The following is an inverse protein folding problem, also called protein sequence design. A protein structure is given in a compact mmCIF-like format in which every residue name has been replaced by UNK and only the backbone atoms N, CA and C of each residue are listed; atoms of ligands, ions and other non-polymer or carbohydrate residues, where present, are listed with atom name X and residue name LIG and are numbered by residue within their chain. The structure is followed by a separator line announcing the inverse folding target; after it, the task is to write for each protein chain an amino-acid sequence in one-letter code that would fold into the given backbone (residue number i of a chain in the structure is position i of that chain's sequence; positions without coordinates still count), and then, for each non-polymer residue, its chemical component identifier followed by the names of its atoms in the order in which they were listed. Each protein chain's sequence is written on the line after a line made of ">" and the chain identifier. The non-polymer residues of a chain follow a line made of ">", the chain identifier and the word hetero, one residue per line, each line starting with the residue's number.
data_IF_604729695189
#
_entry.id   IF_604729695189
#
_cell.length_a   1.000
_cell.length_b   1.000
_cell.length_c   1.000
_cell.angle_alpha   90.00
_cell.angle_beta   90.00
_cell.angle_gamma   90.00
#
_symmetry.space_group_name_H-M   'P 1'
#
loop_
_entity.id
_entity.type
_entity.pdbx_description
1 polymer ?
#
# COMPACT_ATOMS: atom_id res chain seq x y z
N UNK A 1 17.72 -14.98 1.12
CA UNK A 1 16.18 -14.04 1.24
C UNK A 1 16.30 -12.72 0.84
N UNK A 2 16.05 -12.02 -0.18
CA UNK A 2 16.45 -11.22 -0.74
C UNK A 2 14.84 -10.46 0.37
N UNK A 3 15.40 -9.29 0.68
CA UNK A 3 14.54 -8.39 1.67
C UNK A 3 13.18 -7.63 0.93
N UNK A 4 12.16 -7.75 1.76
CA UNK A 4 11.09 -7.35 1.30
C UNK A 4 11.01 -5.69 0.69
N UNK A 5 11.64 -5.02 0.66
CA UNK A 5 12.05 -4.42 -0.37
C UNK A 5 12.82 -4.22 -1.55
N UNK A 6 13.53 -5.41 -1.77
CA UNK A 6 14.08 -5.61 -3.03
C UNK A 6 13.44 -6.40 -3.53
N UNK A 7 12.39 -7.04 -2.98
CA UNK A 7 11.28 -7.96 -3.82
C UNK A 7 10.06 -6.76 -4.93
N UNK A 8 9.84 -5.87 -3.61
CA UNK A 8 8.97 -4.81 -4.21
C UNK A 8 9.42 -3.65 -5.42
N UNK A 9 11.65 -3.40 -5.14
CA UNK A 9 12.12 -3.23 -6.18
C UNK A 9 12.17 -3.64 -7.44
N UNK A 10 11.45 -5.22 -7.60
CA UNK A 10 11.83 -5.98 -8.14
C UNK A 10 10.55 -5.56 -9.20
N UNK A 11 9.29 -5.41 -9.13
CA UNK A 11 8.55 -5.17 -9.46
C UNK A 11 8.19 -4.17 -10.64
N UNK A 12 7.61 -4.47 -12.09
CA UNK A 12 7.40 -3.40 -12.95
C UNK A 12 7.16 -2.32 -13.29
N UNK A 13 7.43 -1.48 -11.86
CA UNK A 13 6.62 -0.09 -11.68
C UNK A 13 8.29 0.68 -11.62
N UNK A 14 7.79 1.53 -12.19
CA UNK A 14 8.76 3.10 -12.63
C UNK A 14 8.69 3.72 -11.86
N UNK A 15 7.53 4.16 -10.50
CA UNK A 15 7.96 5.31 -10.15
C UNK A 15 8.28 4.88 -8.74
N UNK A 16 9.64 5.27 -8.58
CA UNK A 16 10.09 5.04 -7.00
C UNK A 16 9.27 5.43 -5.76
N UNK A 17 9.00 6.83 -5.86
CA UNK A 17 8.01 7.16 -4.88
C UNK A 17 6.53 6.24 -4.07
N UNK A 18 6.12 5.60 -5.12
CA UNK A 18 4.90 4.48 -5.38
C UNK A 18 5.74 3.45 -4.03
N UNK A 19 7.04 2.79 -4.40
CA UNK A 19 7.60 2.05 -4.26
C UNK A 19 7.63 2.05 -2.88
N UNK A 20 8.29 3.50 -2.56
CA UNK A 20 8.82 3.85 -0.97
C UNK A 20 7.48 3.56 0.04
N UNK A 21 6.40 4.88 -1.33
CA UNK A 21 5.23 4.63 -0.02
C UNK A 21 4.70 3.16 0.83
N UNK A 22 4.68 2.51 -0.33
CA UNK A 22 4.34 1.20 -0.25
C UNK A 22 5.25 0.02 1.13
N UNK A 23 6.63 0.31 0.84
CA UNK A 23 7.38 0.19 1.62
C UNK A 23 7.25 0.56 3.14
N UNK A 24 6.85 1.84 3.24
CA UNK A 24 6.78 2.37 4.41
C UNK A 24 5.45 1.82 5.07
N UNK A 25 4.22 2.27 4.32
CA UNK A 25 3.15 1.23 4.90
C UNK A 25 3.15 -0.23 5.01
N UNK A 26 3.92 -0.93 4.20
CA UNK A 26 4.08 -2.49 5.11
C UNK A 26 4.52 -2.62 5.91
N UNK A 27 5.83 -2.24 6.42
CA UNK A 27 6.36 -1.62 7.62
C UNK A 27 5.61 -1.15 8.96
N UNK A 28 4.80 -0.41 8.72
CA UNK A 28 3.95 0.28 9.47
C UNK A 28 3.51 -0.89 9.73
N UNK A 29 2.27 -1.73 8.99
CA UNK A 29 1.43 -2.66 9.18
C UNK A 29 2.04 -3.78 9.94
N UNK A 30 3.29 -4.35 9.61
CA UNK A 30 3.84 -5.07 9.56
C UNK A 30 4.73 -5.21 11.00
N UNK A 31 5.15 -4.42 11.49
CA UNK A 31 6.05 -4.21 13.03
C UNK A 31 5.36 -3.04 13.84
N UNK A 32 5.33 -2.16 13.21
CA UNK A 32 3.84 -0.69 13.49
C UNK A 32 2.91 -1.36 14.36
N UNK A 33 2.13 -2.31 14.13
CA UNK A 33 0.12 -2.28 14.11
C UNK A 33 0.43 -4.10 14.20
N UNK A 34 1.34 -4.81 14.17
CA UNK A 34 1.65 -6.19 14.01
C UNK A 34 0.64 -6.95 13.32
N UNK A 35 0.13 -6.77 12.14
CA UNK A 35 -0.88 -7.48 11.44
C UNK A 35 -0.20 -8.97 11.16
N UNK A 36 -1.33 -9.38 11.60
CA UNK A 36 -0.99 -11.26 11.08
C UNK A 36 -0.66 -10.99 9.79
N UNK A 37 -0.91 -10.62 8.42
CA UNK A 37 -0.11 -10.54 7.20
C UNK A 37 -0.32 -9.60 6.48
N UNK A 38 0.65 -8.96 5.56
CA UNK A 38 0.62 -7.99 4.99
C UNK A 38 1.77 -8.64 3.74
N UNK A 39 1.01 -8.40 2.10
CA UNK A 39 1.70 -9.07 0.96
C UNK A 39 1.65 -7.62 0.06
N UNK A 40 2.44 -7.75 -0.87
CA UNK A 40 2.52 -7.04 -1.86
C UNK A 40 2.33 -7.30 -3.31
N UNK A 41 1.72 -6.30 -4.00
CA UNK A 41 1.36 -6.97 -5.20
C UNK A 41 1.71 -5.84 -6.34
N UNK A 42 2.67 -5.82 -7.28
CA UNK A 42 2.81 -5.00 -8.34
C UNK A 42 1.29 -4.97 -9.07
N UNK A 43 0.76 -3.47 -9.60
CA UNK A 43 -0.19 -3.67 -10.87
C UNK A 43 0.78 -2.79 -11.71
N UNK A 44 1.48 -2.96 -12.89
CA UNK A 44 2.10 -2.77 -13.70
C UNK A 44 1.06 -1.51 -14.46
N UNK A 45 -0.06 -1.74 -14.82
CA UNK A 45 -1.01 -0.91 -16.08
C UNK A 45 -1.27 -0.20 -15.53
N UNK A 46 -0.94 0.33 -14.00
CA UNK A 46 -1.37 1.28 -13.18
C UNK A 46 -0.36 2.12 -12.56
N UNK A 47 0.99 1.51 -12.61
CA UNK A 47 2.22 1.74 -11.81
C UNK A 47 1.86 2.04 -10.49
N UNK A 48 0.95 1.31 -9.79
CA UNK A 48 0.72 1.27 -8.29
C UNK A 48 1.69 -0.55 -7.87
N UNK A 49 1.41 -0.09 -6.52
CA UNK A 49 1.75 -1.30 -5.55
C UNK A 49 0.68 -1.16 -4.39
N UNK A 50 -0.02 -2.93 -4.71
CA UNK A 50 -0.68 -2.77 -3.32
C UNK A 50 -0.79 -3.68 -2.41
N UNK A 51 -0.77 -3.44 -0.99
CA UNK A 51 -1.02 -4.38 -0.04
C UNK A 51 -2.02 -4.82 0.23
N UNK A 52 -1.87 -6.11 0.31
CA UNK A 52 -2.64 -7.01 1.02
C UNK A 52 -2.87 -7.74 2.19
N UNK A 53 -3.67 -6.72 3.43
CA UNK A 53 -3.29 -6.84 4.34
C UNK A 53 -4.39 -7.30 5.18
N UNK A 54 -4.57 -8.60 6.66
CA UNK A 54 -5.09 -8.19 7.22
C UNK A 54 -4.73 -8.39 8.83
N UNK A 55 -5.44 -7.54 9.77
CA UNK A 55 -4.92 -7.51 10.97
C UNK A 55 -5.25 -8.66 11.88
N UNK A 56 -5.95 -9.60 11.71
CA UNK A 56 -6.30 -10.86 12.50
C UNK A 56 -6.73 -12.09 11.15
N UNK A 57 -6.12 -13.20 11.38
CA UNK A 57 -6.28 -13.96 11.11
C UNK A 57 -7.57 -14.53 10.05
N UNK A 58 -8.59 -14.19 11.08
CA UNK A 58 -10.03 -14.55 11.45
C UNK A 58 -10.12 -13.50 10.14
N UNK A 59 -9.88 -11.73 10.16
CA UNK A 59 -10.10 -10.94 9.56
C UNK A 59 -10.31 -10.91 8.02
N UNK A 60 -11.47 -10.38 7.29
CA UNK A 60 -11.01 -10.46 5.74
C UNK A 60 -9.70 -9.83 5.17
N UNK A 61 -9.61 -10.35 3.91
CA UNK A 61 -8.29 -9.55 3.35
C UNK A 61 -8.73 -8.18 3.01
N UNK A 62 -7.87 -7.20 3.22
CA UNK A 62 -7.91 -5.98 2.99
C UNK A 62 -7.06 -5.24 1.73
N UNK A 63 -7.37 -4.51 1.02
CA UNK A 63 -6.65 -4.15 0.00
C UNK A 63 -5.72 -2.76 0.25
N UNK A 64 -5.23 -2.47 -0.17
CA UNK A 64 -4.73 -0.50 0.57
C UNK A 64 -3.81 -0.60 -0.71
N UNK A 65 -4.23 0.98 -1.03
CA UNK A 65 -3.10 1.21 -1.93
C UNK A 65 -2.45 3.12 -1.11
N UNK A 66 -0.88 2.89 -1.21
CA UNK A 66 -0.28 3.14 -0.49
C UNK A 66 0.19 4.71 -1.45
N UNK A 67 -0.57 6.40 -1.30
CA UNK A 67 -0.59 7.07 -2.13
C UNK A 67 1.04 8.13 -1.67
N UNK A 68 1.59 8.61 -2.50
CA UNK A 68 2.65 9.38 -2.25
C UNK A 68 1.69 10.97 -2.36
N UNK A 69 2.38 11.47 -0.89
CA UNK A 69 2.07 12.51 -0.63
C UNK A 69 1.83 14.06 -1.57
N UNK A 70 2.18 13.60 -2.87
CA UNK A 70 2.69 14.88 -3.71
C UNK A 70 1.51 14.07 -5.07
N UNK A 71 1.05 12.96 -5.12
CA UNK A 71 0.16 12.66 -6.11
C UNK A 71 -1.14 12.97 -5.46
N UNK A 72 -2.09 13.91 -6.09
CA UNK A 72 -3.20 13.98 -6.05
C UNK A 72 -4.22 12.86 -6.58
N UNK A 73 -4.82 12.39 -5.76
CA UNK A 73 -6.03 11.49 -6.27
C UNK A 73 -7.22 12.38 -6.84
N UNK A 74 -7.33 12.20 -8.47
CA UNK A 74 -8.16 12.62 -9.12
C UNK A 74 -9.87 11.25 -9.25
N UNK A 75 -11.06 11.85 -8.42
CA UNK A 75 -11.89 11.34 -8.30
C UNK A 75 -12.47 10.58 -9.38
N UNK A 76 -11.55 10.57 -11.27
CA UNK A 76 -12.01 9.50 -12.04
C UNK A 76 -11.04 7.93 -12.20
N UNK A 77 -10.37 8.00 -10.94
CA UNK A 77 -9.29 6.72 -10.55
C UNK A 77 -10.30 6.03 -9.67
N UNK A 78 -10.93 6.90 -8.55
CA UNK A 78 -11.58 6.42 -7.49
C UNK A 78 -13.10 5.47 -7.81
N UNK A 79 -13.33 5.17 -8.47
CA UNK A 79 -15.12 4.70 -8.57
C UNK A 79 -15.09 3.25 -8.23
N UNK A 80 -14.58 2.63 -7.01
CA UNK A 80 -15.07 1.41 -6.49
C UNK A 80 -14.13 1.29 -4.84
N UNK A 81 -13.44 2.29 -4.36
CA UNK A 81 -12.94 2.07 -2.87
C UNK A 81 -14.13 2.26 -1.68
N UNK A 82 -14.53 1.16 -1.56
CA UNK A 82 -15.56 1.36 -0.14
C UNK A 82 -14.58 1.65 1.39
N UNK A 83 -15.35 2.35 1.95
CA UNK A 83 -15.02 2.28 3.50
C UNK A 83 -13.51 1.95 4.23
N UNK A 84 -12.66 1.24 3.33
CA UNK A 84 -11.59 1.31 4.06
C UNK A 84 -10.00 1.71 2.98
N UNK A 85 -10.68 2.60 1.98
CA UNK A 85 -9.60 3.51 1.27
C UNK A 85 -9.43 4.83 2.29
N UNK A 86 -10.24 5.03 2.70
CA UNK A 86 -10.18 6.29 3.82
C UNK A 86 -9.18 6.22 5.17
N UNK A 87 -8.99 4.56 5.26
CA UNK A 87 -7.82 4.57 6.16
C UNK A 87 -6.19 5.15 6.09
N UNK A 88 -5.96 5.07 4.64
CA UNK A 88 -4.87 5.52 3.93
C UNK A 88 -4.89 6.47 3.18
N UNK A 89 -5.72 7.48 3.22
CA UNK A 89 -5.60 9.12 3.10
C UNK A 89 -5.46 9.76 4.39
N UNK A 90 -5.70 8.65 5.35
CA UNK A 90 -5.59 8.99 6.84
C UNK A 90 -3.59 8.96 7.41
N UNK A 91 -3.21 7.75 6.33
CA UNK A 91 -1.63 7.86 6.49
C UNK A 91 -1.16 8.80 6.12
N UNK A 92 -1.65 9.09 4.77
CA UNK A 92 -0.69 10.44 4.29
C UNK A 92 -1.30 12.06 4.85
N UNK A 93 -1.96 12.03 5.78
CA UNK A 93 -2.34 13.05 6.18
C UNK A 93 -1.86 13.55 7.81
N UNK A 94 -1.32 12.36 8.36
CA UNK A 94 -0.90 12.30 9.51
C UNK A 94 0.82 12.15 9.18
N UNK A 95 1.24 11.69 8.75
CA UNK A 95 3.01 12.00 7.57
C UNK A 95 3.45 12.87 7.28
N UNK A 96 2.33 13.62 7.13
CA UNK A 96 2.50 14.75 5.89
C UNK A 96 2.43 16.31 6.62
#
# INVERSE_FOLDING_TARGET
>A
PEGPFTEMMSLDISDSAQIYAAFVVYLDLLEGRNWHEVKHVGVAELQLVCLHAREREQDSLQVMVPVPVHISLSHERGKKSSRTCLRIDFYCQIYG
#
